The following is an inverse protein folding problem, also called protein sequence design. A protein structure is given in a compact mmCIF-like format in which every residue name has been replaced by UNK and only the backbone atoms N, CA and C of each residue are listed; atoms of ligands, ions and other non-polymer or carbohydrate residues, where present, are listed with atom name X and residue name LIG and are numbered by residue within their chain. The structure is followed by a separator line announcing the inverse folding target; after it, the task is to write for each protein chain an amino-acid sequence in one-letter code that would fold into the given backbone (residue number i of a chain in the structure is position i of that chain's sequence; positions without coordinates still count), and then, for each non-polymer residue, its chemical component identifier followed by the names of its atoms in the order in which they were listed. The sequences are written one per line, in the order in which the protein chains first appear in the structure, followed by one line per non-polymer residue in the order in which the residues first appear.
data_IF_960876077340
#
_entry.id   IF_960876077340
#
_cell.length_a   1.000
_cell.length_b   1.000
_cell.length_c   1.000
_cell.angle_alpha   90.00
_cell.angle_beta   90.00
_cell.angle_gamma   90.00
#
_symmetry.space_group_name_H-M   'P 1'
#
loop_
_entity.id
_entity.type
_entity.pdbx_description
1 polymer ?
#
# COMPACT_ATOMS: atom_id res chain seq x y z
N UNK A 1 -5.25 -12.83 -0.50
CA UNK A 1 -4.83 -11.84 -0.20
C UNK A 1 -5.52 -10.55 0.04
N UNK A 2 -5.41 -10.04 1.57
CA UNK A 2 -6.23 -9.01 1.66
C UNK A 2 -5.15 -7.55 1.86
N UNK A 3 -5.62 -6.62 1.87
CA UNK A 3 -4.27 -5.46 2.13
C UNK A 3 -5.16 -4.74 2.90
N UNK A 4 -4.23 -3.90 4.09
CA UNK A 4 -4.27 -2.68 4.95
C UNK A 4 -3.64 -1.59 4.50
N UNK A 5 -4.23 -0.44 4.16
CA UNK A 5 -6.06 -0.19 4.13
C UNK A 5 -6.36 -1.26 3.12
N UNK A 6 -7.65 -1.74 2.50
CA UNK A 6 -8.23 -2.01 1.91
C UNK A 6 -8.31 -1.50 0.26
N UNK A 7 -7.78 -0.45 0.48
CA UNK A 7 -7.76 0.54 -0.94
C UNK A 7 -6.08 1.12 -0.72
N UNK A 8 -5.22 0.47 -1.58
CA UNK A 8 -4.01 1.72 -1.93
C UNK A 8 -3.74 2.58 -2.17
N UNK A 9 -3.04 3.04 -1.56
CA UNK A 9 -2.42 4.57 -2.08
C UNK A 9 -0.85 4.92 -2.46
N UNK A 10 -1.01 5.77 -3.47
CA UNK A 10 1.01 6.06 -3.72
C UNK A 10 1.35 6.79 -2.95
N UNK A 11 2.70 6.51 -2.20
CA UNK A 11 3.44 7.23 -1.14
C UNK A 11 2.89 6.85 0.42
N UNK A 12 1.52 5.52 0.51
CA UNK A 12 1.46 5.48 1.53
C UNK A 12 2.23 4.41 2.02
N UNK A 13 2.41 3.10 3.24
CA UNK A 13 2.58 1.97 3.33
C UNK A 13 1.34 1.00 3.12
N UNK A 14 1.18 0.02 2.95
CA UNK A 14 0.11 -1.09 2.57
C UNK A 14 0.70 -2.32 3.45
N UNK A 15 -0.11 -2.68 4.04
CA UNK A 15 0.25 -3.97 4.54
C UNK A 15 -0.70 -5.18 3.73
N UNK A 16 0.30 -6.23 3.58
CA UNK A 16 -0.34 -7.52 3.06
C UNK A 16 -0.46 -8.78 3.76
N UNK A 17 -1.86 -9.42 3.57
CA UNK A 17 -1.96 -10.59 4.49
C UNK A 17 -2.09 -11.58 3.44
N UNK A 18 -1.16 -12.59 3.65
CA UNK A 18 -0.93 -13.73 3.19
C UNK A 18 -0.61 -15.25 3.76
N UNK A 19 0.44 -16.35 3.15
CA UNK A 19 0.78 -16.94 3.45
C UNK A 19 2.83 -17.08 3.08
N UNK A 20 3.25 -18.32 3.71
CA UNK A 20 4.32 -18.46 3.75
C UNK A 20 5.85 -17.18 2.74
N UNK A 21 5.28 -16.04 3.32
CA UNK A 21 6.57 -14.99 3.50
C UNK A 21 7.59 -15.31 4.39
N UNK A 22 8.33 -16.42 3.90
CA UNK A 22 9.66 -17.18 4.61
C UNK A 22 10.86 -16.51 3.37
N UNK A 23 11.86 -15.76 4.13
CA UNK A 23 12.53 -15.66 3.30
C UNK A 23 12.22 -14.76 2.07
N UNK A 24 11.75 -13.45 2.57
CA UNK A 24 11.03 -13.20 1.24
C UNK A 24 12.74 -11.90 0.64
N UNK A 25 12.80 -12.41 -0.90
CA UNK A 25 14.20 -12.18 -1.45
C UNK A 25 13.93 -10.79 -2.02
N UNK A 26 12.61 -10.35 -2.73
CA UNK A 26 12.42 -9.38 -3.56
C UNK A 26 11.18 -8.80 -3.25
N UNK A 27 10.54 -7.37 -3.49
CA UNK A 27 8.79 -7.21 -3.69
C UNK A 27 9.03 -5.94 -5.02
N UNK A 28 8.51 -6.32 -5.85
CA UNK A 28 8.39 -5.57 -6.89
C UNK A 28 7.44 -4.74 -7.39
N UNK A 29 6.72 -3.62 -7.64
CA UNK A 29 5.58 -3.23 -8.71
C UNK A 29 6.13 -2.93 -10.14
N UNK A 30 5.51 -3.09 -10.79
CA UNK A 30 5.86 -2.51 -12.07
C UNK A 30 6.74 -3.12 -12.45
N UNK A 31 7.58 -3.99 -11.97
CA UNK A 31 9.82 -4.26 -12.30
C UNK A 31 10.13 -3.59 -11.07
N UNK A 32 9.55 -2.78 -10.80
CA UNK A 32 10.42 -1.53 -9.76
C UNK A 32 10.77 -1.99 -8.34
N UNK A 33 12.04 -2.44 -7.69
CA UNK A 33 12.32 -3.05 -6.57
C UNK A 33 11.17 -1.80 -5.37
N UNK A 34 10.47 -2.73 -4.16
CA UNK A 34 10.31 -1.62 -2.98
C UNK A 34 10.97 -2.34 -2.00
N UNK A 35 10.81 -1.12 -0.79
CA UNK A 35 11.36 -1.07 0.38
C UNK A 35 10.17 -2.19 1.39
N UNK A 36 10.46 -2.67 2.25
CA UNK A 36 9.59 -3.98 2.18
C UNK A 36 10.12 -4.10 3.92
N UNK A 37 9.17 -4.61 5.07
CA UNK A 37 9.22 -5.24 6.04
C UNK A 37 8.29 -6.42 6.39
N UNK A 38 9.34 -7.69 6.86
CA UNK A 38 8.49 -8.98 6.92
C UNK A 38 7.69 -8.74 8.14
N UNK A 39 6.34 -8.51 9.01
CA UNK A 39 6.32 -8.81 9.91
C UNK A 39 6.12 -9.85 11.07
N UNK A 40 5.79 -10.85 9.72
CA UNK A 40 5.55 -12.60 9.75
C UNK A 40 5.52 -13.21 8.71
N UNK A 41 5.27 -14.24 9.24
CA UNK A 41 5.19 -15.49 7.85
C UNK A 41 3.98 -15.20 7.15
N UNK A 42 2.85 -14.52 7.39
CA UNK A 42 1.34 -14.25 7.17
C UNK A 42 1.34 -12.22 6.85
N UNK A 43 2.14 -11.46 7.39
CA UNK A 43 2.57 -10.17 6.99
C UNK A 43 3.50 -9.67 6.48
N UNK A 44 2.90 -9.06 5.95
CA UNK A 44 4.68 -7.46 5.08
C UNK A 44 3.71 -6.16 4.94
N UNK A 45 4.77 -5.42 5.17
CA UNK A 45 4.99 -3.88 4.83
C UNK A 45 5.48 -3.85 4.13
N UNK A 46 4.43 -2.90 3.02
CA UNK A 46 5.53 -2.29 1.66
C UNK A 46 5.55 -0.58 1.72
N UNK A 47 6.44 0.02 1.01
CA UNK A 47 6.04 0.94 0.53
C UNK A 47 5.96 1.45 -0.60
N UNK A 48 4.67 2.04 -0.82
CA UNK A 48 4.26 2.74 -2.03
C UNK A 48 5.00 3.45 -1.96
N UNK A 49 5.51 3.87 -3.86
CA UNK A 49 5.87 5.30 -4.21
C UNK A 49 4.83 5.92 -4.58
N UNK A 50 5.25 7.44 -4.06
CA UNK A 50 4.31 8.11 -4.58
C UNK A 50 3.76 8.63 -6.31
N UNK A 51 4.79 7.84 -7.46
CA UNK A 51 4.70 7.65 -8.63
C UNK A 51 3.75 6.58 -8.78
N UNK A 52 3.57 5.59 -8.12
CA UNK A 52 3.32 4.10 -8.59
C UNK A 52 1.58 4.41 -9.71
N UNK A 53 1.66 3.78 -10.22
CA UNK A 53 0.76 3.43 -11.55
C UNK A 53 -0.47 2.84 -10.86
N UNK A 54 -1.42 2.78 -11.05
CA UNK A 54 -2.86 2.01 -10.42
C UNK A 54 -2.94 0.98 -11.79
N UNK A 55 -2.98 -0.28 -11.11
CA UNK A 55 -2.57 -1.42 -12.78
C UNK A 55 -1.58 -2.42 -12.54
N UNK A 56 -0.58 -1.77 -11.86
CA UNK A 56 0.67 -2.65 -11.79
C UNK A 56 1.06 -3.76 -11.36
N UNK A 57 1.74 -4.61 -11.43
CA UNK A 57 1.96 -6.29 -11.22
C UNK A 57 2.61 -5.98 -10.01
N UNK A 58 2.40 -6.15 -8.94
CA UNK A 58 2.94 -6.53 -7.49
C UNK A 58 3.87 -7.67 -7.23
N UNK A 59 4.53 -7.67 -7.62
CA UNK A 59 5.38 -9.30 -7.22
C UNK A 59 6.14 -9.59 -5.59
N UNK A 60 5.99 -10.38 -5.20
CA UNK A 60 6.82 -11.09 -3.88
C UNK A 60 7.27 -12.25 -4.06
N UNK A 61 8.48 -12.23 -3.80
CA UNK A 61 9.79 -13.38 -4.37
C UNK A 61 9.97 -13.94 -3.19
N UNK A 62 9.79 -15.60 -3.07
CA UNK A 62 10.73 -16.09 -2.00
C UNK A 62 11.35 -17.41 -2.67
N UNK A 63 12.12 -18.33 -1.41
CA UNK A 63 12.80 -19.65 -2.52
C UNK A 63 11.72 -20.65 -2.88
N UNK A 64 10.64 -20.53 -2.43
CA UNK A 64 9.06 -21.37 -3.27
C UNK A 64 8.60 -20.54 -4.10
N UNK A 65 9.20 -19.69 -4.82
CA UNK A 65 8.91 -19.22 -5.86
C UNK A 65 8.24 -17.54 -5.92
N UNK A 66 7.73 -17.04 -7.11
CA UNK A 66 6.66 -15.91 -6.65
C UNK A 66 5.45 -15.56 -7.32
N UNK A 67 4.37 -15.36 -6.44
CA UNK A 67 3.39 -14.71 -5.91
C UNK A 67 2.86 -13.54 -6.85
N UNK A 68 2.25 -13.24 -7.76
CA UNK A 68 1.79 -12.09 -8.49
C UNK A 68 0.50 -11.67 -8.27
N UNK A 69 0.32 -10.30 -8.40
CA UNK A 69 -1.14 -9.65 -8.18
C UNK A 69 -1.39 -8.05 -8.29
N UNK A 70 -2.23 -8.02 -9.28
CA UNK A 70 -2.22 -6.85 -10.21
C UNK A 70 -2.33 -5.35 -8.91
N UNK A 71 -2.29 -4.56 -8.47
CA UNK A 71 -2.90 -3.48 -7.16
C UNK A 71 -3.56 -2.68 -8.12
N UNK A 72 -4.46 -2.00 -7.38
CA UNK A 72 -5.27 -0.98 -8.17
C UNK A 72 -5.21 -0.10 -7.63
N UNK A 73 -5.10 1.47 -7.43
CA UNK A 73 -5.21 2.42 -6.05
C UNK A 73 -7.12 3.60 -7.06
N UNK A 74 -7.48 3.67 -5.52
CA UNK A 74 -8.19 4.56 -5.84
C UNK A 74 -7.93 5.91 -6.10
N UNK A 75 -8.57 6.90 -6.60
CA UNK A 75 -8.61 8.57 -6.02
C UNK A 75 -8.87 8.57 -4.60
N UNK A 76 -7.74 9.10 -3.96
CA UNK A 76 -8.03 9.87 -2.81
C UNK A 76 -8.61 11.12 -2.66
N UNK A 77 -9.74 10.85 -2.31
CA UNK A 77 -10.90 12.63 -2.29
C UNK A 77 -10.72 12.58 -0.82
N UNK A 78 -9.94 14.28 -0.93
CA UNK A 78 -9.46 14.50 0.55
C UNK A 78 -10.77 15.04 0.79
N UNK A 79 -11.33 14.55 1.50
CA UNK A 79 -12.97 15.52 1.90
C UNK A 79 -12.09 16.70 2.90
N UNK A 80 -11.90 18.18 3.07
CA UNK A 80 -11.34 18.89 3.72
C UNK A 80 -11.28 18.90 5.23
N UNK A 81 -10.59 19.27 6.25
CA UNK A 81 -10.12 19.23 7.48
C UNK A 81 -11.57 19.70 8.91
N UNK A 82 -12.46 19.60 7.77
CA UNK A 82 -13.82 20.12 8.02
C UNK A 82 -13.62 21.44 9.19
N UNK A 83 -12.78 22.29 8.74
CA UNK A 83 -12.28 23.49 9.21
C UNK A 83 -13.22 24.64 8.60
N UNK A 84 -14.26 24.63 7.57
CA UNK A 84 -14.71 24.92 7.03
C UNK A 84 -14.51 25.55 5.70
N UNK A 85 -13.43 25.39 5.14
CA UNK A 85 -12.66 25.54 3.78
C UNK A 85 -11.97 27.41 4.35
N UNK A 86 -11.44 27.26 5.66
CA UNK A 86 -11.05 28.37 5.95
C UNK A 86 -11.88 29.99 6.42
N UNK A 87 -13.31 29.50 6.23
CA UNK A 87 -13.83 30.54 6.68
C UNK A 87 -14.94 30.41 7.89
N UNK A 88 -14.88 29.36 8.63
CA UNK A 88 -15.40 29.49 9.89
C UNK A 88 -14.72 29.66 10.93
N UNK A 89 -14.10 30.62 11.26
CA UNK A 89 -12.74 31.28 12.41
C UNK A 89 -13.33 31.00 13.18
N UNK A 90 -14.41 31.02 14.04
CA UNK A 90 -15.02 30.49 14.94
C UNK A 90 -15.89 29.45 15.42
N UNK A 91 -15.91 28.81 16.78
CA UNK A 91 -17.35 28.30 17.42
C UNK A 91 -18.10 28.86 18.10
N UNK A 92 -19.01 28.85 18.10
CA UNK A 92 -20.61 29.60 19.31
C UNK A 92 -20.88 28.13 19.50
N UNK A 93 -20.58 28.00 20.37
CA UNK A 93 -21.73 27.23 21.45
C UNK A 93 -23.12 27.08 21.73
#
# INVERSE_FOLDING_TARGET
TKTIPAVATPGFPLEIEGTWFYNVSSITLGGKTLSYTVKSSTSIIIGLPSDAVSGSELAVTTPGGSAKKTINFATVVLLSDFDGNGTRRDWTS
#
